data_IF_495340365152
#
_entry.id   IF_495340365152
#
_cell.length_a   1.000
_cell.length_b   1.000
_cell.length_c   1.000
_cell.angle_alpha   90.00
_cell.angle_beta   90.00
_cell.angle_gamma   90.00
#
_symmetry.space_group_name_H-M   'P 1'
#
loop_
_entity.id
_entity.type
_entity.pdbx_description
1 polymer ?
#
# COMPACT_ATOMS: atom_id res chain seq x y z
N UNK A 1 0.17 4.21 -17.61
CA UNK A 1 0.27 3.54 -16.65
C UNK A 1 1.57 3.68 -15.99
N UNK A 2 2.50 3.48 -14.58
CA UNK A 2 3.74 3.59 -14.21
C UNK A 2 3.93 2.18 -14.11
N UNK A 3 5.21 1.54 -15.40
CA UNK A 3 5.67 0.91 -15.05
C UNK A 3 7.39 0.66 -14.24
N UNK A 4 7.45 -0.25 -13.77
CA UNK A 4 8.75 -0.39 -12.95
C UNK A 4 9.82 -0.73 -13.89
N UNK A 5 10.94 0.38 -13.66
CA UNK A 5 12.19 -0.10 -14.76
C UNK A 5 12.72 -1.40 -14.51
N UNK A 6 13.15 -1.63 -15.61
CA UNK A 6 14.03 -2.78 -15.53
C UNK A 6 15.03 -3.38 -14.59
N UNK A 7 15.70 -2.33 -14.11
CA UNK A 7 16.72 -2.39 -12.89
C UNK A 7 16.11 -2.27 -11.55
N UNK A 8 15.13 -2.10 -11.47
CA UNK A 8 14.03 -1.69 -9.91
C UNK A 8 14.08 -3.25 -9.64
N UNK A 9 12.97 -4.09 -11.00
CA UNK A 9 12.67 -4.71 -11.71
C UNK A 9 13.73 -6.08 -10.73
N UNK A 10 14.41 -5.86 -11.65
CA UNK A 10 15.75 -7.10 -11.44
C UNK A 10 16.56 -6.56 -9.97
N UNK A 11 16.41 -5.65 -9.36
CA UNK A 11 16.57 -5.80 -7.99
C UNK A 11 15.45 -6.53 -6.91
N UNK A 12 14.43 -5.98 -7.25
CA UNK A 12 13.44 -6.94 -6.55
C UNK A 12 13.70 -8.13 -6.71
N UNK A 13 13.69 -9.04 -7.52
CA UNK A 13 14.02 -10.54 -8.16
C UNK A 13 15.26 -11.10 -7.41
N UNK A 14 16.18 -9.98 -7.24
CA UNK A 14 17.38 -10.78 -6.66
C UNK A 14 17.43 -10.93 -4.95
N UNK A 15 16.86 -9.55 -4.63
CA UNK A 15 17.01 -9.76 -3.23
C UNK A 15 15.71 -10.23 -2.14
N UNK A 16 14.19 -10.19 -2.83
CA UNK A 16 13.37 -10.39 -2.09
C UNK A 16 12.42 -11.46 -2.78
N UNK A 17 11.97 -12.67 -2.09
CA UNK A 17 11.29 -13.87 -2.51
C UNK A 17 9.44 -13.36 -2.60
N UNK A 18 9.03 -13.46 -3.63
CA UNK A 18 7.77 -12.79 -3.92
C UNK A 18 7.36 -14.25 -4.19
N UNK A 19 6.03 -14.19 -3.82
CA UNK A 19 4.41 -14.94 -3.83
C UNK A 19 3.16 -14.60 -4.02
N UNK A 20 2.64 -14.75 -4.96
CA UNK A 20 1.33 -14.87 -4.95
C UNK A 20 0.53 -16.09 -4.14
N UNK A 21 -0.48 -15.95 -3.50
CA UNK A 21 -1.25 -17.14 -2.50
C UNK A 21 -2.13 -17.59 -3.47
N UNK A 22 -1.96 -18.73 -3.42
CA UNK A 22 -2.59 -19.52 -4.28
C UNK A 22 -3.93 -20.12 -4.13
N UNK A 23 -4.72 -19.76 -3.02
CA UNK A 23 -6.20 -20.08 -2.03
C UNK A 23 -6.70 -18.29 -3.19
N UNK A 24 -6.22 -17.43 -2.57
CA UNK A 24 -6.84 -15.85 -3.05
C UNK A 24 -5.50 -15.60 -4.09
N UNK A 25 -5.40 -15.64 -5.30
CA UNK A 25 -4.71 -15.14 -6.44
C UNK A 25 -4.73 -13.50 -6.66
N UNK A 26 -5.57 -12.70 -5.76
CA UNK A 26 -5.19 -11.30 -5.44
C UNK A 26 -4.22 -10.60 -4.50
N UNK A 27 -3.71 -12.07 -3.72
CA UNK A 27 -3.17 -11.66 -2.31
C UNK A 27 -1.56 -11.70 -2.68
N UNK A 28 -0.72 -11.18 -2.29
CA UNK A 28 0.63 -11.44 -2.38
C UNK A 28 1.77 -10.72 -1.58
N UNK A 29 2.64 -11.76 -1.42
CA UNK A 29 3.97 -11.33 -0.11
C UNK A 29 5.06 -11.38 -0.76
N UNK A 30 5.71 -10.56 -0.75
CA UNK A 30 7.24 -10.12 -0.76
C UNK A 30 7.82 -9.59 0.44
N UNK A 31 8.95 -10.63 0.72
CA UNK A 31 9.48 -11.04 1.66
C UNK A 31 11.59 -10.61 1.44
N UNK A 32 12.11 -10.32 2.10
CA UNK A 32 13.39 -10.37 1.91
C UNK A 32 13.96 -11.65 1.97
N UNK A 33 15.20 -11.82 1.50
CA UNK A 33 15.95 -13.20 1.23
C UNK A 33 17.26 -12.97 2.39
N UNK A 34 17.07 -14.16 3.20
CA UNK A 34 18.49 -14.13 3.81
C UNK A 34 19.56 -14.38 3.24
N UNK A 35 19.94 -14.86 1.65
CA UNK A 35 20.99 -15.41 1.26
C UNK A 35 21.93 -13.69 0.89
N UNK A 36 21.32 -12.74 0.92
CA UNK A 36 22.11 -11.80 0.69
C UNK A 36 23.25 -11.37 1.96
N UNK A 37 24.07 -10.74 2.28
CA UNK A 37 25.00 -10.57 3.71
C UNK A 37 24.11 -9.77 4.57
N UNK A 38 22.60 -9.49 4.26
CA UNK A 38 22.13 -7.67 4.74
C UNK A 38 21.17 -8.56 4.76
N UNK A 39 20.78 -8.71 6.34
CA UNK A 39 19.67 -9.41 6.94
C UNK A 39 18.03 -7.97 6.66
N UNK A 40 17.85 -7.56 5.45
CA UNK A 40 16.46 -6.47 6.01
C UNK A 40 15.44 -7.55 6.50
N UNK A 41 14.81 -6.81 7.28
CA UNK A 41 13.28 -7.44 7.80
C UNK A 41 11.81 -6.79 6.90
N UNK A 42 12.70 -6.75 5.73
CA UNK A 42 11.61 -6.17 4.55
C UNK A 42 10.30 -7.07 4.30
N UNK A 43 9.05 -6.39 4.88
CA UNK A 43 7.91 -7.06 4.67
C UNK A 43 6.62 -6.71 4.24
N UNK A 44 6.26 -6.78 2.75
CA UNK A 44 4.94 -6.44 1.80
C UNK A 44 4.30 -7.41 1.32
N UNK A 45 3.10 -7.50 2.37
CA UNK A 45 1.71 -8.65 2.42
C UNK A 45 0.75 -7.44 1.92
N UNK A 46 0.20 -7.56 0.63
CA UNK A 46 -0.49 -6.45 0.05
C UNK A 46 -1.44 -7.53 -0.77
N UNK A 47 -3.02 -6.69 -0.73
CA UNK A 47 -4.14 -7.51 -1.61
C UNK A 47 -4.23 -6.59 -2.83
N UNK A 48 -4.30 -7.04 -4.08
CA UNK A 48 -4.82 -6.00 -5.47
C UNK A 48 -6.00 -6.47 -5.68
N UNK A 49 -7.12 -6.03 -6.31
CA UNK A 49 -8.32 -6.08 -7.02
C UNK A 49 -8.32 -4.55 -7.50
N UNK A 50 -9.25 -4.88 -8.79
CA UNK A 50 -9.11 -3.92 -9.95
C UNK A 50 -9.96 -2.00 -9.48
N UNK A 51 -10.47 -2.37 -8.43
CA UNK A 51 -11.08 -1.43 -7.58
C UNK A 51 -10.69 -1.03 -6.07
N UNK A 52 -9.84 -1.58 -5.41
CA UNK A 52 -9.78 -1.74 -4.20
C UNK A 52 -8.22 -2.62 -3.93
N UNK A 53 -7.40 -1.78 -3.69
CA UNK A 53 -6.18 -2.15 -3.34
C UNK A 53 -5.72 -1.59 -1.63
N UNK A 54 -5.56 -2.76 -1.00
CA UNK A 54 -5.38 -3.22 0.79
C UNK A 54 -4.00 -3.78 0.91
N UNK A 55 -3.24 -3.12 1.36
CA UNK A 55 -2.31 -2.88 2.19
C UNK A 55 -2.34 -3.28 3.54
N UNK A 56 -1.94 -4.84 4.21
CA UNK A 56 -1.88 -5.49 4.95
C UNK A 56 -1.01 -5.03 6.11
N UNK A 57 0.82 -4.95 5.46
CA UNK A 57 2.00 -5.03 6.26
C UNK A 57 2.64 -4.64 4.64
N UNK A 58 3.17 -3.24 4.76
CA UNK A 58 4.31 -2.70 4.54
C UNK A 58 5.52 -2.52 5.46
N UNK A 59 6.04 -2.97 6.08
CA UNK A 59 7.16 -2.73 6.82
C UNK A 59 8.86 -2.74 5.77
N UNK A 60 9.40 -2.06 6.07
CA UNK A 60 10.71 -1.67 4.87
C UNK A 60 11.91 -1.14 6.30
N UNK A 61 12.72 -1.63 5.83
CA UNK A 61 14.26 -1.60 6.73
C UNK A 61 14.49 -0.35 5.78
N UNK A 62 15.16 0.56 6.90
CA UNK A 62 16.05 2.10 6.44
C UNK A 62 17.22 1.54 5.19
N UNK A 63 17.95 1.16 5.27
CA UNK A 63 18.79 0.39 4.40
C UNK A 63 18.45 -0.61 3.32
N UNK A 64 16.81 -0.71 2.86
CA UNK A 64 16.23 -1.87 2.11
C UNK A 64 16.67 -1.00 0.59
N UNK A 65 17.40 -1.35 -0.25
CA UNK A 65 17.55 -0.89 -1.90
C UNK A 65 16.31 -0.90 -2.36
N UNK A 66 15.19 -1.09 -2.25
CA UNK A 66 14.16 -0.66 -2.79
C UNK A 66 12.68 0.13 -1.66
N UNK A 67 11.90 1.21 -2.50
CA UNK A 67 10.82 1.59 -1.40
C UNK A 67 9.81 1.19 -1.99
N UNK A 68 8.86 0.51 -1.14
CA UNK A 68 7.21 0.55 -1.04
C UNK A 68 6.94 0.38 -1.73
N UNK A 69 6.91 2.10 -3.00
CA UNK A 69 6.20 2.30 -4.32
C UNK A 69 6.85 1.18 -5.04
N UNK A 70 8.00 0.99 -4.92
CA UNK A 70 8.84 -0.04 -6.22
C UNK A 70 8.15 -1.32 -6.19
N UNK A 71 8.15 -1.88 -4.68
CA UNK A 71 7.47 -3.06 -4.35
C UNK A 71 5.98 -3.31 -4.53
N UNK A 72 5.21 -1.69 -4.44
CA UNK A 72 3.82 -2.18 -5.05
C UNK A 72 3.40 -1.93 -6.37
N UNK A 73 4.12 -1.37 -7.40
CA UNK A 73 4.30 -1.38 -8.75
C UNK A 73 4.78 -3.26 -9.07
N UNK A 74 5.38 -3.53 -8.60
CA UNK A 74 5.60 -4.76 -9.21
C UNK A 74 4.70 -5.74 -8.76
N UNK A 75 4.43 -6.09 -7.67
CA UNK A 75 3.24 -6.52 -7.09
C UNK A 75 1.75 -6.26 -7.44
N UNK A 76 1.38 -5.39 -7.76
CA UNK A 76 0.35 -4.97 -8.88
C UNK A 76 0.28 -5.85 -10.26
N UNK A 77 1.58 -5.19 -10.73
CA UNK A 77 1.67 -5.85 -12.34
C UNK A 77 1.65 -7.33 -11.73
N UNK A 78 2.31 -8.49 -11.24
CA UNK A 78 2.14 -9.48 -11.27
C UNK A 78 0.41 -10.09 -10.52
N UNK A 79 -0.08 -9.53 -10.08
CA UNK A 79 -1.40 -9.90 -9.28
C UNK A 79 -2.44 -9.53 -10.41
N UNK A 80 -2.14 -8.34 -11.10
CA UNK A 80 -3.10 -7.61 -12.06
C UNK A 80 -3.12 -8.18 -13.37
N UNK A 81 -1.49 -8.65 -13.72
CA UNK A 81 -2.01 -9.45 -14.96
C UNK A 81 -2.38 -11.00 -14.54
N UNK A 82 -2.38 -12.06 -13.85
CA UNK A 82 -2.37 -13.23 -12.95
C UNK A 82 -4.00 -13.28 -13.03
N UNK A 83 -4.55 -12.21 -12.48
CA UNK A 83 -6.02 -12.14 -11.99
C UNK A 83 -6.92 -11.44 -13.88
N UNK A 84 -5.97 -11.17 -14.91
CA UNK A 84 -6.72 -10.46 -16.05
C UNK A 84 -7.43 -9.15 -16.11
N UNK A 85 -6.29 -8.22 -14.99
CA UNK A 85 -7.23 -6.50 -14.41
C UNK A 85 -5.87 -5.64 -14.49
N UNK A 86 -4.61 -6.05 -15.25
CA UNK A 86 -3.47 -4.94 -15.48
C UNK A 86 -4.21 -3.70 -16.61
N UNK A 87 -3.68 -2.73 -16.28
CA UNK A 87 -4.58 -1.84 -16.62
C UNK A 87 -5.74 -1.17 -15.53
N UNK A 88 -6.09 -1.76 -14.79
CA UNK A 88 -7.56 -1.34 -13.69
C UNK A 88 -6.75 -1.18 -12.39
N UNK A 89 -6.97 0.29 -12.10
CA UNK A 89 -6.28 1.37 -10.97
C UNK A 89 -7.27 1.58 -9.96
N UNK A 90 -7.13 1.44 -8.78
CA UNK A 90 -8.12 1.53 -7.70
C UNK A 90 -8.88 2.84 -7.40
N UNK A 91 -10.15 2.69 -6.87
CA UNK A 91 -10.94 3.21 -6.31
C UNK A 91 -10.72 3.53 -5.19
N UNK A 92 -10.52 2.72 -4.44
CA UNK A 92 -9.71 3.24 -3.00
C UNK A 92 -8.80 2.07 -2.36
N UNK A 93 -8.20 2.45 -1.68
CA UNK A 93 -6.86 2.31 -1.20
C UNK A 93 -6.63 2.34 0.37
N UNK A 94 -6.92 0.73 1.02
CA UNK A 94 -6.96 0.14 2.44
C UNK A 94 -5.47 0.28 3.20
N UNK A 95 -4.97 1.25 3.77
CA UNK A 95 -3.95 0.67 4.99
C UNK A 95 -5.23 0.25 5.89
N UNK A 96 -4.49 -1.37 6.36
CA UNK A 96 -5.62 -2.18 7.32
C UNK A 96 -4.83 -2.34 8.86
N UNK A 97 -5.44 -2.18 9.63
CA UNK A 97 -4.48 -2.59 10.42
C UNK A 97 -3.20 -1.97 11.36
N UNK A 98 -3.04 -0.75 10.51
CA UNK A 98 -2.41 0.54 11.05
C UNK A 98 -1.38 0.18 12.54
N UNK A 99 -0.19 -0.31 13.18
CA UNK A 99 0.31 -0.41 13.68
C UNK A 99 1.39 0.85 14.43
N UNK A 100 1.43 1.81 12.55
CA UNK A 100 2.36 2.90 13.21
C UNK A 100 1.84 3.71 14.11
N UNK A 101 2.95 3.58 15.56
CA UNK A 101 2.36 4.55 16.80
C UNK A 101 2.17 6.31 16.18
N UNK A 102 3.26 6.63 15.82
CA UNK A 102 3.02 8.23 15.02
C UNK A 102 1.92 8.37 14.72
N UNK A 103 2.00 7.65 13.57
CA UNK A 103 0.28 7.50 12.45
C UNK A 103 -0.82 7.66 13.41
N UNK A 104 -0.90 6.63 14.35
CA UNK A 104 -1.90 6.50 15.21
C UNK A 104 -2.40 7.37 16.14
N UNK A 105 -1.35 8.64 16.75
CA UNK A 105 -1.23 9.38 17.58
C UNK A 105 -1.58 10.53 17.10
N UNK A 106 -0.93 10.90 15.80
CA UNK A 106 -1.24 12.11 15.03
C UNK A 106 -2.25 12.21 14.33
N UNK A 107 -2.90 11.08 14.23
CA UNK A 107 -4.77 11.24 13.66
C UNK A 107 -5.48 10.54 14.11
N UNK A 108 -5.23 10.52 15.85
CA UNK A 108 -6.31 10.04 17.09
C UNK A 108 -7.55 11.35 17.16
N UNK A 109 -8.71 11.27 17.06
CA UNK A 109 -9.91 12.05 17.29
C UNK A 109 -9.59 13.07 15.79
N UNK A 110 -9.00 12.52 14.89
CA UNK A 110 -9.37 13.84 13.71
C UNK A 110 -10.65 13.36 12.44
N UNK A 111 -10.51 13.80 12.09
CA UNK A 111 -11.50 13.97 10.89
C UNK A 111 -11.67 14.70 9.50
N UNK A 112 -11.92 14.87 8.38
CA UNK A 112 -12.34 15.43 6.78
C UNK A 112 -11.04 15.70 6.64
N UNK A 113 -10.80 17.62 6.59
CA UNK A 113 -10.07 18.13 5.50
C UNK A 113 -8.79 18.21 6.92
N UNK A 114 -8.73 18.09 8.18
CA UNK A 114 -7.90 18.08 9.17
C UNK A 114 -7.17 16.31 9.13
N UNK A 115 -7.85 15.78 8.82
CA UNK A 115 -7.22 13.97 9.10
C UNK A 115 -6.75 14.06 7.52
N UNK A 116 -6.87 14.36 6.70
CA UNK A 116 -6.66 14.48 4.95
C UNK A 116 -5.00 15.08 5.00
N UNK A 117 -5.37 16.08 5.62
CA UNK A 117 -3.95 16.75 5.69
C UNK A 117 -2.86 16.54 6.29
N UNK A 118 -3.01 15.90 8.11
CA UNK A 118 -2.17 15.57 8.74
C UNK A 118 -1.57 14.22 8.24
N UNK A 119 -2.52 13.07 7.60
CA UNK A 119 -2.19 11.75 7.44
C UNK A 119 -1.14 12.06 6.29
N UNK A 120 -1.19 12.80 5.13
CA UNK A 120 -0.27 12.80 4.02
C UNK A 120 0.67 13.91 4.09
N UNK A 121 0.54 14.55 5.15
CA UNK A 121 1.86 15.72 5.11
C UNK A 121 2.68 15.11 6.57
N UNK A 122 2.02 14.23 7.64
CA UNK A 122 2.94 14.40 8.86
C UNK A 122 3.26 12.95 8.95
N UNK A 123 1.96 12.00 8.57
CA UNK A 123 2.50 10.46 9.13
C UNK A 123 2.98 9.68 8.18
N UNK A 124 4.45 8.66 8.59
CA UNK A 124 4.60 7.69 7.90
C UNK A 124 4.20 6.76 6.82
N UNK A 125 2.80 6.66 7.52
CA UNK A 125 2.01 5.87 6.49
C UNK A 125 1.38 6.85 5.21
N UNK A 126 0.81 7.56 5.79
CA UNK A 126 0.31 9.05 4.16
C UNK A 126 1.31 9.11 3.35
N UNK A 127 2.20 9.57 4.24
CA UNK A 127 3.74 9.79 2.89
C UNK A 127 4.46 8.86 1.76
N UNK A 128 4.11 7.38 2.61
CA UNK A 128 4.47 6.25 1.62
C UNK A 128 2.91 5.90 0.79
N UNK A 129 1.60 6.18 1.29
CA UNK A 129 0.74 5.98 0.32
C UNK A 129 0.47 7.21 -0.53
N UNK A 130 0.81 8.34 -0.60
CA UNK A 130 1.11 9.42 -1.04
C UNK A 130 2.23 8.89 -2.36
N UNK A 131 3.28 8.49 -1.93
CA UNK A 131 4.24 8.23 -3.50
C UNK A 131 4.14 7.34 -4.21
N UNK A 132 2.73 5.96 -3.63
CA UNK A 132 2.53 4.85 -4.08
C UNK A 132 1.53 5.64 -5.43
N UNK A 133 0.88 6.56 -4.51
CA UNK A 133 -0.42 6.88 -5.18
C UNK A 133 0.41 7.75 -6.75
N UNK A 134 1.47 8.71 -6.21
CA UNK A 134 2.11 9.25 -7.29
C UNK A 134 2.55 8.73 -8.21
N UNK A 135 3.18 7.48 -8.26
CA UNK A 135 3.71 6.33 -9.22
C UNK A 135 2.77 6.02 -10.20
N UNK A 136 1.18 6.04 -9.47
CA UNK A 136 0.59 5.55 -10.32
C UNK A 136 -1.02 6.55 -11.34
N UNK A 137 -0.38 7.77 -11.04
CA UNK A 137 -1.08 9.20 -11.07
C UNK A 137 -2.53 9.22 -10.47
N UNK A 138 -2.58 8.90 -9.03
CA UNK A 138 -3.55 8.59 -8.44
C UNK A 138 -3.78 9.72 -7.51
N UNK A 139 -5.44 10.36 -7.35
CA UNK A 139 -5.18 11.41 -6.38
C UNK A 139 -6.32 10.94 -5.27
N UNK A 140 -6.07 11.33 -4.27
CA UNK A 140 -7.02 11.41 -2.91
C UNK A 140 -7.84 12.29 -3.15
N UNK A 141 -9.28 11.98 -2.64
CA UNK A 141 -10.02 13.08 -2.62
C UNK A 141 -10.54 13.16 -0.71
N UNK A 142 -10.35 12.03 -0.51
CA UNK A 142 -11.00 11.74 1.30
C UNK A 142 -10.06 10.95 1.67
N UNK A 143 -9.61 11.33 3.28
CA UNK A 143 -9.39 9.82 3.91
C UNK A 143 -9.66 9.56 5.22
N UNK A 144 -10.59 8.55 5.69
CA UNK A 144 -11.52 7.88 6.72
C UNK A 144 -10.41 6.80 7.60
N UNK A 145 -10.31 7.37 8.76
CA UNK A 145 -10.21 6.23 10.19
C UNK A 145 -11.41 5.32 10.45
N UNK A 146 -10.86 4.41 10.91
CA UNK A 146 -12.27 3.50 11.34
C UNK A 146 -11.02 2.70 12.21
N UNK A 147 -11.20 3.27 13.62
CA UNK A 147 -11.28 2.63 14.56
C UNK A 147 -11.99 1.12 15.24
N UNK A 148 -11.91 -0.02 15.01
CA UNK A 148 -12.48 -1.13 15.71
C UNK A 148 -11.82 -1.93 16.69
N UNK A 149 -13.02 -2.49 17.84
CA UNK A 149 -12.91 -3.11 18.68
C UNK A 149 -12.69 -4.38 18.54
N UNK A 150 -11.73 -5.66 18.44
CA UNK A 150 -11.44 -7.09 18.69
C UNK A 150 -10.75 -7.33 19.55
N UNK A 151 -10.85 -8.56 19.72
CA UNK A 151 -10.08 -9.35 20.73
C UNK A 151 -9.37 -10.28 20.42
N UNK A 152 -7.76 -10.01 20.88
CA UNK A 152 -6.74 -10.81 21.11
C UNK A 152 -6.60 -11.67 22.21
N UNK A 153 -6.78 -12.83 22.51
CA UNK A 153 -6.64 -13.62 23.09
C UNK A 153 -7.37 -13.28 24.69
N UNK A 154 -8.50 -13.10 23.75
CA UNK A 154 -9.14 -12.66 25.37
C UNK A 154 -9.20 -11.09 25.87
N UNK A 155 -8.57 -10.60 24.83
CA UNK A 155 -8.03 -8.82 25.54
C UNK A 155 -8.98 -8.41 24.35
N UNK A 156 -9.53 -7.15 25.06
CA UNK A 156 -9.96 -6.47 23.83
C UNK A 156 -8.86 -5.68 23.49
N UNK A 157 -8.92 -5.08 21.85
CA UNK A 157 -8.03 -4.23 21.28
C UNK A 157 -8.39 -3.58 20.05
N UNK A 158 -8.25 -2.35 20.23
CA UNK A 158 -8.40 -1.63 18.81
C UNK A 158 -7.63 -1.04 17.65
N UNK A 159 -8.27 -1.97 16.44
CA UNK A 159 -7.51 -1.89 15.44
C UNK A 159 -7.60 -0.55 14.44
N UNK A 160 -6.89 -0.29 13.79
CA UNK A 160 -7.43 0.93 13.20
C UNK A 160 -6.96 0.85 11.85
N UNK A 161 -8.06 1.04 10.71
CA UNK A 161 -7.82 1.22 9.39
C UNK A 161 -7.83 2.63 9.10
N UNK A 162 -7.13 2.64 7.64
CA UNK A 162 -7.07 4.19 6.94
C UNK A 162 -8.55 3.58 5.64
N UNK A 163 -9.06 4.21 5.13
CA UNK A 163 -9.88 4.17 3.97
C UNK A 163 -9.49 5.90 3.06
N UNK A 164 -8.57 5.62 2.02
CA UNK A 164 -7.82 6.26 0.90
C UNK A 164 -9.44 6.38 0.07
N UNK A 165 -9.99 7.24 -0.23
CA UNK A 165 -11.08 7.42 -1.28
C UNK A 165 -10.09 8.21 -2.60
N UNK A 166 -10.45 7.90 -3.78
CA UNK A 166 -9.36 7.91 -4.96
C UNK A 166 -10.50 8.41 -5.97
N UNK A 167 -9.63 10.32 -6.27
CA UNK A 167 -10.44 10.79 -7.00
C UNK A 167 -11.28 9.99 -8.61
N UNK A 168 -12.13 9.77 -9.04
CA UNK A 168 -11.93 9.64 -10.48
C UNK A 168 -10.83 10.05 -11.35
N UNK A 169 -10.25 9.37 -12.30
CA UNK A 169 -9.14 10.14 -13.02
C UNK A 169 -9.74 11.01 -13.90
N UNK A 170 -9.77 12.60 -14.05
CA UNK A 170 -10.27 13.43 -14.96
C UNK A 170 -10.71 12.88 -16.46
N UNK A 171 -11.67 12.35 -16.54
CA UNK A 171 -12.17 12.13 -18.03
C UNK A 171 -11.83 13.96 -18.72
N UNK A 172 -11.15 13.79 -19.22
CA UNK A 172 -10.89 14.86 -20.39
C UNK A 172 -11.69 14.23 -21.70
N UNK A 173 -13.20 14.60 -21.13
CA UNK A 173 -13.71 14.87 -22.48
C UNK A 173 -13.97 16.30 -22.78
N UNK A 174 -13.55 16.08 -24.01
CA UNK A 174 -13.55 16.79 -25.47
C UNK A 174 -13.83 18.09 -25.10
N UNK A 175 -13.14 19.54 -25.56
CA UNK A 175 -13.69 20.09 -26.36
C UNK A 175 -12.25 21.10 -27.04
N UNK A 176 -11.95 21.53 -28.02
CA UNK A 176 -11.69 21.77 -28.91
C UNK A 176 -11.57 20.99 -30.12
#
# INVERSE_FOLDING_TARGET
MYEISPEKRQCIEDNFNTKIDRKNHNTVLTQSTESNALSYEDDYYNKYKANKWTFMSNFRDEESPVFANEVTAYQYELVAKENRFYGELPQTIKRKNVVNEETLSLTEGKHGEELYNIFFEKTPNGKSTKRIMDNFGLHAKEVRRVDKETTYRNTPKIITDFYIDIAPANSKATTQ
#
